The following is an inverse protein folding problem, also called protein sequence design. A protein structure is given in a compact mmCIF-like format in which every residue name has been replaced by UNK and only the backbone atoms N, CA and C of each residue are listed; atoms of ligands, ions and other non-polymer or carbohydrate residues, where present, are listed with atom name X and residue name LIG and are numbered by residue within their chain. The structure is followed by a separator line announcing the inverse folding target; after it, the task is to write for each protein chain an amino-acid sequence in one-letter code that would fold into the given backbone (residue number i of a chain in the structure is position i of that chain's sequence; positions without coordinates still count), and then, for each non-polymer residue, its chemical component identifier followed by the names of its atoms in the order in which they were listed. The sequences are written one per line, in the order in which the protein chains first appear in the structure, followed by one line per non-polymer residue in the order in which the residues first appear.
data_IF_306732136982
#
_entry.id   IF_306732136982
#
_cell.length_a   1.000
_cell.length_b   1.000
_cell.length_c   1.000
_cell.angle_alpha   90.00
_cell.angle_beta   90.00
_cell.angle_gamma   90.00
#
_symmetry.space_group_name_H-M   'P 1'
#
loop_
_entity.id
_entity.type
_entity.pdbx_description
1 polymer ?
#
# COMPACT_ATOMS: atom_id res chain seq x y z
N UNK A 1 19.94 -4.88 -2.88
CA UNK A 1 19.97 -5.49 -4.18
C UNK A 1 18.29 -5.44 -5.01
N UNK A 2 18.33 -4.89 -5.99
CA UNK A 2 16.83 -4.51 -6.94
C UNK A 2 16.53 -5.36 -7.23
N UNK A 3 15.29 -5.79 -7.32
CA UNK A 3 14.48 -6.83 -7.89
C UNK A 3 13.97 -6.16 -8.92
N UNK A 4 13.13 -7.60 -9.64
CA UNK A 4 12.32 -6.89 -10.60
C UNK A 4 10.99 -6.31 -10.04
N UNK A 5 10.27 -5.40 -10.62
CA UNK A 5 9.03 -5.52 -10.40
C UNK A 5 7.94 -6.29 -10.95
N UNK A 6 6.92 -6.97 -9.77
CA UNK A 6 6.16 -7.81 -9.98
C UNK A 6 5.22 -7.46 -11.22
N UNK A 7 4.88 -8.02 -12.34
CA UNK A 7 3.67 -7.60 -13.34
C UNK A 7 2.20 -7.20 -12.91
N UNK A 8 1.73 -7.83 -11.72
CA UNK A 8 0.68 -7.20 -10.89
C UNK A 8 0.57 -7.14 -9.20
N UNK A 9 0.76 -6.74 -8.51
CA UNK A 9 0.87 -6.82 -7.27
C UNK A 9 -1.14 -6.50 -6.28
N UNK A 10 -0.93 -6.80 -5.75
CA UNK A 10 -2.50 -6.45 -4.42
C UNK A 10 -1.74 -6.35 -2.81
N UNK A 11 -1.93 -4.86 -2.79
CA UNK A 11 -1.80 -4.27 -1.25
C UNK A 11 -2.62 -4.71 0.20
N UNK A 12 -2.26 -5.09 1.07
CA UNK A 12 -3.64 -5.10 1.86
C UNK A 12 -3.52 -4.70 3.19
N UNK A 13 -4.04 -4.31 3.52
CA UNK A 13 -4.08 -3.91 5.21
C UNK A 13 -5.43 -4.20 6.33
N UNK A 14 -6.02 -3.32 7.02
CA UNK A 14 -7.26 -3.82 7.76
C UNK A 14 -8.19 -3.47 7.35
N UNK A 15 -8.44 -2.13 7.10
CA UNK A 15 -9.67 -1.36 6.54
C UNK A 15 -9.91 -0.87 4.78
N UNK A 16 -8.32 -0.87 4.67
CA UNK A 16 -8.12 -0.10 2.86
C UNK A 16 -8.31 0.95 2.79
N UNK A 17 -8.11 1.80 4.20
CA UNK A 17 -7.96 3.23 4.44
C UNK A 17 -6.86 4.20 4.61
N UNK A 18 -5.79 3.51 4.76
CA UNK A 18 -4.56 4.05 5.33
C UNK A 18 -3.76 3.68 4.52
N UNK A 19 -3.15 2.05 5.07
CA UNK A 19 -1.81 1.59 4.87
C UNK A 19 -1.82 1.53 3.20
N UNK A 20 -2.74 0.41 2.80
CA UNK A 20 -2.88 -0.12 1.62
C UNK A 20 -3.45 1.26 0.45
N UNK A 21 -4.39 1.97 0.68
CA UNK A 21 -4.44 3.20 0.04
C UNK A 21 -3.29 3.75 -0.60
N UNK A 22 -2.28 4.30 0.68
CA UNK A 22 -0.89 4.82 0.29
C UNK A 22 -0.30 3.81 -0.80
N UNK A 23 -0.15 2.81 -0.10
CA UNK A 23 0.89 1.87 -0.84
C UNK A 23 0.29 1.66 -2.28
N UNK A 24 -0.61 1.54 -2.83
CA UNK A 24 -1.44 1.63 -3.94
C UNK A 24 -0.95 2.91 -5.09
N UNK A 25 -1.08 3.98 -4.21
CA UNK A 25 -0.99 5.54 -4.97
C UNK A 25 0.73 5.84 -5.06
N UNK A 26 1.37 5.30 -3.98
CA UNK A 26 3.16 5.52 -4.45
C UNK A 26 3.22 4.60 -5.32
N UNK A 27 3.04 3.24 -5.65
CA UNK A 27 3.21 2.32 -6.07
C UNK A 27 3.00 3.24 -7.92
N UNK A 28 1.86 3.34 -8.30
CA UNK A 28 1.42 4.02 -9.45
C UNK A 28 2.30 4.75 -9.67
N UNK A 29 2.39 6.02 -9.19
CA UNK A 29 2.75 6.93 -9.15
C UNK A 29 4.34 6.78 -9.47
N UNK A 30 5.26 5.97 -8.76
CA UNK A 30 6.68 6.59 -8.85
C UNK A 30 6.90 4.74 -9.77
N UNK A 31 6.47 3.88 -9.44
CA UNK A 31 6.55 2.29 -10.46
C UNK A 31 5.85 1.84 -11.38
N UNK A 32 4.82 3.02 -11.48
CA UNK A 32 3.57 1.79 -12.03
C UNK A 32 3.25 1.78 -13.56
N UNK A 33 4.21 2.06 -14.21
CA UNK A 33 3.92 1.96 -15.65
C UNK A 33 4.01 0.57 -16.56
N UNK A 34 4.44 -0.58 -15.41
CA UNK A 34 3.93 -2.05 -16.13
C UNK A 34 3.40 -2.54 -15.14
N UNK A 35 2.81 -1.72 -13.89
CA UNK A 35 2.27 -2.58 -12.85
C UNK A 35 1.01 -2.66 -12.37
N UNK A 36 0.23 -3.64 -12.66
CA UNK A 36 -1.00 -3.72 -12.38
C UNK A 36 -0.98 -3.63 -10.89
N UNK A 37 -1.94 -2.52 -10.20
CA UNK A 37 -1.56 -2.31 -8.76
C UNK A 37 -2.98 -2.24 -8.31
N UNK A 38 -3.42 -2.77 -6.99
CA UNK A 38 -4.84 -2.74 -6.93
C UNK A 38 -4.62 -3.11 -4.91
N UNK A 39 -5.71 -2.80 -3.88
CA UNK A 39 -5.37 -2.75 -2.55
C UNK A 39 -6.73 -3.15 -2.01
N UNK A 40 -6.71 -4.03 -0.90
CA UNK A 40 -8.02 -4.15 -0.33
C UNK A 40 -7.60 -4.43 1.03
N UNK A 41 -8.59 -4.25 1.89
CA UNK A 41 -8.56 -4.76 3.36
C UNK A 41 -9.46 -6.34 4.02
N UNK A 42 -9.25 -6.15 5.19
CA UNK A 42 -9.65 -7.32 5.54
C UNK A 42 -11.48 -6.64 5.81
N UNK A 43 -11.51 -5.74 6.37
CA UNK A 43 -12.94 -5.20 6.68
C UNK A 43 -13.22 -3.92 5.69
N UNK A 44 -13.75 -3.88 5.34
CA UNK A 44 -15.13 -2.32 4.33
C UNK A 44 -15.71 -1.74 5.24
N UNK A 45 -15.25 -1.39 6.68
CA UNK A 45 -16.30 -0.37 7.36
C UNK A 45 -15.83 0.74 7.70
N UNK A 46 -14.36 1.53 6.99
CA UNK A 46 -14.11 2.81 6.43
C UNK A 46 -14.23 3.23 5.27
N UNK A 47 -14.53 4.57 5.37
CA UNK A 47 -13.83 5.02 3.80
C UNK A 47 -12.23 5.93 3.91
N UNK A 48 -11.72 6.02 2.66
CA UNK A 48 -10.22 6.80 2.61
C UNK A 48 -10.12 7.60 3.75
N UNK A 49 -9.04 7.79 4.45
CA UNK A 49 -8.73 8.49 5.50
C UNK A 49 -8.57 9.83 5.20
N UNK A 50 -8.99 10.88 6.07
CA UNK A 50 -8.42 12.56 5.33
C UNK A 50 -6.94 12.35 5.37
N UNK A 51 -6.24 12.02 6.82
CA UNK A 51 -5.02 12.67 7.06
C UNK A 51 -4.07 11.59 5.70
N UNK A 52 -4.44 10.65 5.19
CA UNK A 52 -3.97 9.76 4.52
C UNK A 52 -4.02 10.35 3.27
N UNK A 53 -4.90 11.17 2.79
CA UNK A 53 -5.32 11.96 1.81
C UNK A 53 -4.26 13.04 1.77
N UNK A 54 -4.01 13.74 2.59
CA UNK A 54 -3.21 14.99 3.04
C UNK A 54 -1.61 14.54 2.82
N UNK A 55 -1.51 13.40 3.48
CA UNK A 55 0.56 13.27 3.50
C UNK A 55 0.58 12.92 2.31
N UNK A 56 -0.50 12.33 1.08
CA UNK A 56 0.18 11.45 0.38
C UNK A 56 0.27 12.55 -0.77
N UNK A 57 -0.84 13.68 -1.09
CA UNK A 57 -0.78 14.75 -1.35
C UNK A 57 0.60 15.72 -1.89
N UNK A 58 1.10 15.51 -0.20
CA UNK A 58 2.37 16.57 -0.20
C UNK A 58 3.46 15.88 -1.08
N UNK A 59 3.36 14.57 -1.40
CA UNK A 59 4.16 13.99 -2.48
C UNK A 59 3.84 13.96 -3.88
N UNK A 60 2.61 14.33 -3.82
CA UNK A 60 1.87 14.45 -5.54
C UNK A 60 1.18 13.26 -5.66
N UNK A 61 0.98 12.31 -4.50
CA UNK A 61 -0.29 11.20 -5.08
C UNK A 61 -1.53 11.79 -4.73
N UNK A 62 -1.97 11.18 -5.54
CA UNK A 62 -3.93 11.75 -5.18
C UNK A 62 -4.83 10.75 -4.71
N UNK A 63 -5.31 10.30 -3.45
CA UNK A 63 -6.08 9.58 -3.01
C UNK A 63 -7.06 9.45 -2.94
N UNK A 64 -8.06 11.08 -3.01
CA UNK A 64 -9.22 10.84 -2.52
C UNK A 64 -10.18 10.44 -3.33
N UNK A 65 -10.18 9.90 -4.56
CA UNK A 65 -11.11 9.27 -5.36
C UNK A 65 -11.10 8.16 -4.85
N UNK A 66 -10.25 7.57 -4.10
CA UNK A 66 -10.11 5.88 -3.51
C UNK A 66 -11.40 5.27 -2.68
N UNK A 67 -11.50 3.93 -3.20
CA UNK A 67 -13.26 3.38 -2.54
C UNK A 67 -12.40 1.80 -1.57
N UNK A 68 -12.65 1.91 -0.76
CA UNK A 68 -12.67 0.93 0.20
C UNK A 68 -13.09 0.01 -0.01
N UNK A 69 -12.25 -1.12 -0.12
CA UNK A 69 -13.15 -2.16 0.04
C UNK A 69 -12.14 -3.71 0.34
N UNK A 70 -13.14 -4.96 0.62
CA UNK A 70 -12.52 -5.81 1.15
C UNK A 70 -11.95 -6.93 0.22
N UNK A 71 -11.14 -8.07 1.02
CA UNK A 71 -10.73 -9.06 0.06
C UNK A 71 -12.12 -9.72 -0.37
N UNK A 72 -13.91 -9.78 0.09
CA UNK A 72 -15.01 -10.54 -0.03
C UNK A 72 -15.42 -9.76 -1.20
N UNK A 73 -15.24 -8.38 -1.11
CA UNK A 73 -15.94 -7.34 -2.48
C UNK A 73 -14.75 -7.88 -3.30
N UNK A 74 -13.71 -8.01 -3.49
CA UNK A 74 -13.11 -8.02 -5.01
C UNK A 74 -13.43 -9.04 -5.08
N UNK A 75 -13.00 -10.19 -4.38
CA UNK A 75 -14.00 -11.59 -5.21
C UNK A 75 -15.33 -11.42 -5.82
N UNK A 76 -16.62 -10.86 -4.93
CA UNK A 76 -17.76 -10.71 -5.08
C UNK A 76 -17.50 -9.78 -6.83
N UNK A 77 -16.74 -9.04 -7.28
CA UNK A 77 -16.62 -8.39 -8.10
C UNK A 77 -16.01 -9.27 -9.46
N UNK A 78 -15.64 -10.13 -9.49
CA UNK A 78 -14.79 -11.23 -10.38
C UNK A 78 -13.66 -10.85 -10.56
N UNK A 79 -12.98 -10.17 -9.05
CA UNK A 79 -11.40 -9.87 -9.69
C UNK A 79 -10.65 -11.25 -8.84
N UNK A 80 -9.91 -11.73 -9.99
CA UNK A 80 -9.29 -13.39 -9.22
C UNK A 80 -8.01 -13.04 -8.84
N UNK A 81 -8.15 -13.21 -7.05
CA UNK A 81 -7.14 -12.62 -6.44
C UNK A 81 -5.47 -14.07 -6.62
N UNK A 82 -5.89 -15.19 -7.11
CA UNK A 82 -4.47 -15.69 -7.61
C UNK A 82 -4.19 -15.17 -9.20
N UNK A 83 -4.58 -14.41 -9.41
CA UNK A 83 -4.23 -13.57 -10.91
C UNK A 83 -2.67 -12.66 -10.14
N UNK A 84 -2.53 -12.32 -9.18
CA UNK A 84 -1.70 -11.23 -8.54
C UNK A 84 -0.49 -12.10 -7.87
N UNK A 85 0.81 -11.77 -9.04
CA UNK A 85 1.66 -11.86 -8.68
C UNK A 85 2.39 -11.75 -7.62
N UNK A 86 1.86 -10.91 -6.51
CA UNK A 86 2.61 -10.59 -5.53
C UNK A 86 1.69 -10.05 -4.68
N UNK A 87 1.22 -10.61 -3.39
CA UNK A 87 0.01 -10.26 -2.43
C UNK A 87 1.54 -9.72 -1.38
N UNK A 88 0.79 -8.34 -1.02
CA UNK A 88 1.53 -7.59 0.23
C UNK A 88 0.90 -7.21 1.21
N UNK A 89 1.13 -8.11 2.55
CA UNK A 89 0.22 -7.61 3.75
C UNK A 89 1.49 -6.85 4.35
N UNK A 90 0.31 -5.57 4.69
CA UNK A 90 0.63 -4.47 5.60
C UNK A 90 0.79 -4.07 7.28
N UNK A 91 -0.23 -5.24 7.96
CA UNK A 91 -0.71 -5.75 8.89
C UNK A 91 -0.51 -6.69 9.24
N UNK A 92 -0.94 -7.36 10.47
CA UNK A 92 -0.70 -8.58 11.11
C UNK A 92 -2.43 -9.23 10.45
N UNK A 93 -3.21 -8.43 10.46
CA UNK A 93 -4.65 -8.99 10.58
C UNK A 93 -4.85 -9.24 8.49
N UNK A 94 -3.93 -8.22 7.95
CA UNK A 94 -4.39 -8.82 6.47
C UNK A 94 -3.11 -9.81 5.88
N UNK A 95 -1.95 -9.97 6.82
CA UNK A 95 -1.40 -11.52 6.69
C UNK A 95 -2.03 -12.40 6.94
N UNK A 96 -2.79 -12.53 8.22
CA UNK A 96 -3.48 -13.82 8.61
C UNK A 96 -4.61 -14.17 7.58
N UNK A 97 -5.20 -13.15 7.00
CA UNK A 97 -6.22 -13.16 5.85
C UNK A 97 -5.44 -13.92 4.68
N UNK A 98 -4.52 -13.13 4.22
CA UNK A 98 -4.24 -13.61 3.22
C UNK A 98 -3.45 -14.89 2.84
N UNK A 99 -2.49 -15.14 4.25
CA UNK A 99 -2.36 -16.67 4.22
C UNK A 99 -3.15 -17.60 4.18
N UNK A 100 -4.53 -17.04 4.55
CA UNK A 100 -5.90 -18.45 4.88
C UNK A 100 -5.86 -18.59 3.49
N UNK A 101 -5.96 -17.11 2.60
CA UNK A 101 -6.62 -17.58 0.97
C UNK A 101 -5.57 -18.24 0.73
N UNK A 102 -4.24 -18.26 0.95
CA UNK A 102 -3.28 -19.52 0.14
C UNK A 102 -3.71 -21.14 0.08
N UNK A 103 -4.49 -21.26 0.95
CA UNK A 103 -5.53 -22.57 1.11
C UNK A 103 -5.93 -23.00 -0.22
N UNK A 104 -6.43 -22.01 -0.86
CA UNK A 104 -7.20 -22.13 -2.39
C UNK A 104 -6.77 -21.43 -3.27
N UNK A 105 -5.77 -20.19 -3.05
CA UNK A 105 -5.45 -20.06 -4.28
C UNK A 105 -3.95 -19.99 -4.22
N UNK A 106 -3.19 -20.24 -5.57
CA UNK A 106 -1.12 -20.08 -5.52
C UNK A 106 -1.19 -18.62 -5.60
N UNK A 107 -0.52 -18.16 -4.73
CA UNK A 107 -0.63 -17.14 -4.64
C UNK A 107 0.77 -16.91 -3.42
N UNK A 108 1.61 -16.01 -3.96
CA UNK A 108 2.66 -15.23 -3.19
C UNK A 108 2.90 -14.25 -2.53
N UNK A 109 3.05 -14.37 -0.93
CA UNK A 109 2.21 -13.26 0.27
C UNK A 109 3.40 -13.09 0.86
N UNK A 110 3.81 -12.16 0.99
CA UNK A 110 5.22 -10.86 1.67
C UNK A 110 4.29 -10.00 2.89
N UNK A 111 4.93 -10.31 3.78
CA UNK A 111 4.84 -9.52 4.88
C UNK A 111 5.46 -8.21 5.23
N UNK A 112 5.20 -6.92 4.91
CA UNK A 112 5.89 -5.50 5.06
C UNK A 112 5.23 -5.01 6.29
N UNK A 113 5.17 -5.27 7.15
CA UNK A 113 4.96 -4.30 8.78
C UNK A 113 5.00 -2.85 8.20
N UNK A 114 3.85 -2.56 8.57
CA UNK A 114 3.65 -0.77 8.50
C UNK A 114 3.51 -0.25 9.60
N UNK A 115 3.65 0.96 10.20
CA UNK A 115 3.20 1.37 11.41
C UNK A 115 1.76 1.63 10.80
N UNK A 116 0.72 1.63 12.01
CA UNK A 116 -0.78 2.05 11.49
C UNK A 116 -0.36 3.34 12.48
N UNK A 117 -0.63 4.53 11.94
CA UNK A 117 -0.72 5.67 12.23
C UNK A 117 -2.11 6.25 13.09
N UNK A 118 -3.18 5.25 13.13
CA UNK A 118 -4.71 5.91 13.21
C UNK A 118 -3.97 5.56 15.16
N UNK A 119 -4.59 7.38 15.14
CA UNK A 119 -5.05 7.10 17.00
C UNK A 119 -3.84 8.17 17.43
N UNK A 120 -2.41 8.27 16.86
CA UNK A 120 -1.54 8.36 17.33
C UNK A 120 -1.18 10.35 17.66
N UNK A 121 -0.58 10.80 18.65
CA UNK A 121 -1.14 12.23 18.41
C UNK A 121 -2.05 12.52 19.03
N UNK A 122 -1.83 14.25 19.69
CA UNK A 122 -2.85 14.72 20.31
C UNK A 122 -3.16 15.99 19.32
N UNK A 123 -2.81 16.45 18.68
CA UNK A 123 -2.68 17.58 17.86
C UNK A 123 -2.91 17.04 16.49
N UNK A 124 -3.10 18.18 15.49
CA UNK A 124 -3.54 17.86 13.86
C UNK A 124 -1.99 17.57 13.39
N UNK A 125 -0.93 18.68 13.45
CA UNK A 125 0.35 18.38 13.17
C UNK A 125 0.93 17.32 13.62
N UNK A 126 0.77 16.74 15.21
CA UNK A 126 0.66 15.33 15.47
C UNK A 126 0.85 13.80 15.22
N UNK A 127 -0.55 14.23 14.75
CA UNK A 127 -1.24 13.02 13.78
C UNK A 127 -0.77 12.98 12.50
N UNK A 128 -0.84 14.40 11.60
CA UNK A 128 0.03 14.11 10.19
C UNK A 128 1.27 13.49 10.38
N UNK A 129 2.44 13.68 11.34
CA UNK A 129 3.28 12.82 11.00
C UNK A 129 3.59 12.35 11.51
N UNK A 130 2.82 11.49 12.09
CA UNK A 130 2.51 10.05 12.26
C UNK A 130 2.01 9.34 10.60
N UNK A 131 1.14 10.10 10.03
CA UNK A 131 0.92 9.26 8.69
C UNK A 131 2.19 9.46 7.77
N UNK A 132 2.82 10.55 7.95
CA UNK A 132 4.09 10.79 7.26
C UNK A 132 5.11 9.81 7.64
N UNK A 133 5.31 9.45 8.62
CA UNK A 133 6.18 8.18 9.06
C UNK A 133 5.79 6.87 8.47
N UNK A 134 4.39 6.47 7.87
CA UNK A 134 3.92 5.72 7.71
C UNK A 134 4.05 5.30 6.30
N UNK A 135 3.89 6.60 5.54
CA UNK A 135 4.04 6.98 4.01
C UNK A 135 5.60 6.66 3.91
N UNK A 136 6.49 7.25 4.42
CA UNK A 136 7.99 7.06 4.51
C UNK A 136 8.06 6.02 4.75
N UNK A 137 7.91 5.42 5.21
CA UNK A 137 8.17 3.60 5.43
C UNK A 137 7.78 2.87 4.43
N UNK A 138 6.85 2.84 3.93
CA UNK A 138 6.13 2.83 2.94
C UNK A 138 7.14 2.82 1.45
N UNK A 139 7.28 4.48 1.55
CA UNK A 139 8.75 4.55 0.75
C UNK A 139 9.79 3.63 0.28
N UNK A 140 10.51 3.65 1.81
CA UNK A 140 11.77 3.10 2.06
C UNK A 140 11.80 1.64 1.92
N UNK A 141 10.09 1.18 1.61
CA UNK A 141 10.57 -0.28 1.86
C UNK A 141 10.69 -0.78 -0.22
N UNK A 142 9.89 -0.23 -1.24
CA UNK A 142 9.69 0.25 -2.02
C UNK A 142 11.36 0.44 -2.70
N UNK A 143 11.85 1.35 -2.39
CA UNK A 143 13.55 1.66 -2.41
C UNK A 143 14.52 0.68 -1.94
N UNK A 144 14.18 -0.08 -1.11
CA UNK A 144 15.00 -1.42 -0.61
C UNK A 144 14.98 -2.55 -2.27
N UNK A 145 13.51 -2.40 -2.71
CA UNK A 145 13.45 -3.61 -3.69
C UNK A 145 13.49 -3.14 -4.98
N UNK A 146 12.70 -2.08 -5.47
CA UNK A 146 12.84 -1.46 -6.45
C UNK A 146 13.44 -0.04 -6.65
N UNK A 147 13.91 0.43 -8.46
CA UNK A 147 13.63 1.80 -9.15
C UNK A 147 12.81 2.36 -9.62
N UNK A 148 12.69 3.49 -9.09
CA UNK A 148 11.66 4.32 -8.99
C UNK A 148 11.66 5.21 -10.42
N UNK A 149 10.66 4.98 -11.50
CA UNK A 149 10.05 5.33 -12.70
C UNK A 149 10.32 6.83 -13.07
N UNK A 150 10.04 7.20 -11.93
CA UNK A 150 10.14 9.00 -12.23
C UNK A 150 11.19 9.62 -12.46
N UNK A 151 12.06 9.02 -11.70
CA UNK A 151 13.46 9.44 -11.85
C UNK A 151 13.93 9.24 -10.91
N UNK A 152 15.62 9.02 -10.76
CA UNK A 152 15.83 8.66 -9.79
C UNK A 152 17.06 9.53 -9.32
N UNK A 153 17.56 10.27 -10.16
CA UNK A 153 18.65 10.74 -9.41
C UNK A 153 18.28 11.75 -7.97
N UNK A 154 17.01 12.59 -8.75
CA UNK A 154 16.88 13.20 -7.45
C UNK A 154 16.32 12.76 -6.00
N UNK A 155 15.57 11.54 -6.45
CA UNK A 155 15.17 11.05 -4.77
C UNK A 155 16.14 9.98 -3.99
N UNK A 156 17.49 9.88 -5.47
CA UNK A 156 18.45 9.44 -4.54
C UNK A 156 19.83 10.43 -4.05
N UNK A 157 19.34 11.37 -4.37
CA UNK A 157 20.46 12.19 -4.46
C UNK A 157 21.20 12.09 -2.94
N UNK A 158 22.38 12.43 -2.41
CA UNK A 158 22.34 11.99 -1.43
C UNK A 158 23.14 12.27 -0.86
N UNK A 159 22.71 12.95 -1.54
CA UNK A 159 22.91 13.39 -0.86
C UNK A 159 23.82 13.47 -0.55
N UNK A 160 23.79 13.29 -0.80
CA UNK A 160 24.60 13.00 -0.94
C UNK A 160 25.52 13.13 -0.65
#
# INVERSE_FOLDING_TARGET
MVTELPQSILFCCDHNAVRSPMAEGIMKKFYGLGTYVQSVGVYNDLEIDGFAISVCNEIQVELSRHKSRSFDEMAALGDDLSSFDLVVALSPASQRRALDLTRFFHMKVEYWPIMDPTGIGETREMKLNAYRQSRDQIIGQFSKLWRSEEHTSELQSPDH
#
